data_IF_003280622831
#
_entry.id   IF_003280622831
#
_cell.length_a   1.000
_cell.length_b   1.000
_cell.length_c   1.000
_cell.angle_alpha   90.00
_cell.angle_beta   90.00
_cell.angle_gamma   90.00
#
_symmetry.space_group_name_H-M   'P 1'
#
loop_
_entity.id
_entity.type
_entity.pdbx_description
1 polymer ?
#
# COMPACT_ATOMS: atom_id res chain seq x y z
N UNK A 1 21.92 18.77 0.42
CA UNK A 1 20.65 18.95 1.57
C UNK A 1 20.52 20.97 1.23
N UNK A 2 21.54 22.00 1.05
CA UNK A 2 21.03 23.38 0.30
C UNK A 2 20.27 23.41 -0.60
N UNK A 3 20.08 22.30 -1.68
CA UNK A 3 19.13 21.96 -2.60
C UNK A 3 17.71 22.02 -2.35
N UNK A 4 17.46 20.90 -1.51
CA UNK A 4 16.62 20.23 -1.00
C UNK A 4 15.63 21.62 -0.09
N UNK A 5 16.37 22.37 0.55
CA UNK A 5 16.12 23.07 1.41
C UNK A 5 15.45 23.98 0.23
N UNK A 6 15.95 24.39 -0.07
CA UNK A 6 15.91 25.81 -1.73
C UNK A 6 14.26 25.06 -2.33
N UNK A 7 14.31 24.20 -2.60
CA UNK A 7 12.91 23.36 -3.26
C UNK A 7 11.63 23.20 -2.16
N UNK A 8 12.02 22.73 -0.88
CA UNK A 8 11.02 23.25 0.13
C UNK A 8 10.92 24.46 0.47
N UNK A 9 11.69 25.26 0.19
CA UNK A 9 10.59 26.89 0.90
C UNK A 9 10.32 27.64 -0.62
N UNK A 10 10.64 27.00 -1.50
CA UNK A 10 9.73 27.51 -3.10
C UNK A 10 8.41 26.77 -3.08
N UNK A 11 8.30 25.50 -2.54
CA UNK A 11 7.16 24.30 -3.02
C UNK A 11 6.50 24.76 -1.61
N UNK A 12 6.97 24.55 -0.90
CA UNK A 12 5.61 24.67 0.56
C UNK A 12 4.88 25.48 0.85
N UNK A 13 4.16 25.38 0.52
CA UNK A 13 2.61 26.67 0.42
C UNK A 13 1.21 25.79 1.17
N UNK A 14 0.17 26.32 2.31
CA UNK A 14 -0.78 26.00 2.54
C UNK A 14 -1.69 24.67 1.65
N UNK A 15 -1.88 24.96 0.40
CA UNK A 15 -2.25 24.11 -1.01
C UNK A 15 -1.43 23.14 -1.30
N UNK A 16 0.05 22.68 -0.67
CA UNK A 16 0.94 21.82 -1.39
C UNK A 16 0.21 20.72 -0.24
N UNK A 17 0.38 19.17 -1.59
CA UNK A 17 0.33 18.47 -1.43
C UNK A 17 1.62 17.20 -0.65
N UNK A 18 1.50 16.92 0.62
CA UNK A 18 2.87 16.45 1.17
C UNK A 18 3.55 14.79 -0.06
N UNK A 19 2.80 14.45 -0.24
CA UNK A 19 2.83 13.32 -1.54
C UNK A 19 3.92 13.84 -2.97
N UNK A 20 3.45 14.85 -3.16
CA UNK A 20 4.19 15.89 -4.21
C UNK A 20 5.06 16.42 -3.65
N UNK A 21 5.44 16.59 -2.51
CA UNK A 21 6.21 17.74 -2.08
C UNK A 21 7.74 16.44 -2.06
N UNK A 22 6.88 15.16 -1.27
CA UNK A 22 7.87 13.64 -1.03
C UNK A 22 8.28 13.62 -2.31
N UNK A 23 7.72 13.35 -3.43
CA UNK A 23 7.93 13.05 -4.63
C UNK A 23 9.07 13.78 -5.47
N UNK A 24 8.90 15.28 -5.58
CA UNK A 24 9.53 16.21 -5.91
C UNK A 24 11.23 16.30 -4.99
N UNK A 25 11.23 16.40 -3.67
CA UNK A 25 12.35 15.76 -3.06
C UNK A 25 13.21 14.46 -3.23
N UNK A 26 12.85 13.75 -3.10
CA UNK A 26 13.37 12.33 -3.44
C UNK A 26 13.84 12.45 -5.26
N UNK A 27 12.52 12.94 -5.81
CA UNK A 27 13.76 12.94 -7.59
C UNK A 27 14.90 13.79 -7.28
N UNK A 28 15.27 15.24 -6.95
CA UNK A 28 15.85 16.14 -6.56
C UNK A 28 17.14 15.11 -5.74
N UNK A 29 16.76 14.23 -5.04
CA UNK A 29 18.12 13.59 -4.23
C UNK A 29 18.88 12.18 -5.25
N UNK A 30 17.56 11.99 -5.71
CA UNK A 30 18.40 11.13 -6.70
C UNK A 30 18.92 11.37 -7.51
N UNK A 31 18.81 12.45 -7.94
CA UNK A 31 19.73 13.15 -9.14
C UNK A 31 20.70 13.85 -8.48
N UNK A 32 21.12 14.65 -7.54
CA UNK A 32 22.01 15.13 -7.37
C UNK A 32 23.21 13.99 -6.78
N UNK A 33 22.54 13.15 -5.96
CA UNK A 33 23.75 11.84 -5.49
C UNK A 33 23.75 11.06 -6.51
N UNK A 34 23.34 11.05 -8.01
CA UNK A 34 23.54 9.70 -9.06
C UNK A 34 23.07 8.76 -8.36
N UNK A 35 22.21 8.23 -7.33
CA UNK A 35 21.88 7.08 -6.79
C UNK A 35 20.27 6.73 -7.05
N UNK A 36 19.86 6.28 -8.17
CA UNK A 36 18.39 6.17 -8.49
C UNK A 36 17.72 5.46 -7.72
N UNK A 37 18.16 4.49 -6.88
CA UNK A 37 17.68 3.66 -5.84
C UNK A 37 18.33 3.82 -4.38
N UNK A 38 18.28 4.30 -3.52
CA UNK A 38 18.87 4.97 -1.90
C UNK A 38 18.26 3.66 -1.30
N UNK A 39 17.23 3.02 -1.29
CA UNK A 39 16.59 2.42 -0.70
C UNK A 39 16.75 0.35 -1.18
N UNK A 40 17.38 0.54 -2.32
CA UNK A 40 17.35 -0.53 -2.24
C UNK A 40 17.74 -1.80 -1.96
N UNK A 41 18.76 -1.56 -0.89
CA UNK A 41 18.88 -2.49 0.08
C UNK A 41 18.14 -2.97 1.35
N UNK A 42 17.49 -1.62 1.61
CA UNK A 42 16.64 -1.92 2.67
C UNK A 42 15.65 -2.64 2.32
N UNK A 43 15.22 -2.44 0.83
CA UNK A 43 13.45 -2.77 0.43
C UNK A 43 14.35 -4.31 0.51
N UNK A 44 14.95 -4.59 0.08
CA UNK A 44 15.22 -6.53 -0.29
C UNK A 44 15.29 -6.99 0.83
N UNK A 45 15.98 -6.46 2.03
CA UNK A 45 16.14 -6.73 3.45
C UNK A 45 14.58 -7.08 3.78
N UNK A 46 13.47 -5.83 3.66
CA UNK A 46 12.32 -5.86 4.37
C UNK A 46 11.22 -7.27 3.89
N UNK A 47 11.61 -7.57 2.27
CA UNK A 47 11.02 -8.51 1.50
C UNK A 47 11.41 -9.71 2.08
N UNK A 48 12.78 -10.04 2.71
CA UNK A 48 13.40 -11.09 2.91
C UNK A 48 12.92 -11.32 4.38
N UNK A 49 12.62 -9.90 5.43
CA UNK A 49 12.46 -10.30 6.86
C UNK A 49 10.73 -11.14 6.58
N UNK A 50 9.88 -10.31 6.06
CA UNK A 50 8.58 -10.17 5.49
C UNK A 50 8.38 -12.03 4.87
N UNK A 51 8.93 -12.36 3.99
CA UNK A 51 8.72 -13.81 3.86
C UNK A 51 8.78 -14.67 4.53
N UNK A 52 9.59 -14.47 5.74
CA UNK A 52 9.86 -15.47 7.15
C UNK A 52 8.54 -15.40 7.64
N UNK A 53 7.81 -14.30 7.62
CA UNK A 53 6.63 -14.32 8.63
C UNK A 53 5.50 -14.67 7.55
N UNK A 54 5.35 -14.66 6.33
CA UNK A 54 4.59 -15.11 5.02
C UNK A 54 3.27 -15.99 6.04
N UNK A 55 4.17 -17.65 6.21
CA UNK A 55 3.67 -18.81 6.24
C UNK A 55 2.64 -18.44 7.97
N UNK A 56 3.28 -17.78 8.58
CA UNK A 56 2.49 -17.22 10.02
C UNK A 56 1.29 -16.78 9.66
N UNK A 57 1.49 -15.54 9.29
CA UNK A 57 0.81 -14.84 8.63
C UNK A 57 -0.81 -15.43 7.88
N UNK A 58 -0.09 -16.38 7.07
CA UNK A 58 -1.22 -17.34 6.68
C UNK A 58 -2.34 -17.67 7.20
N UNK A 59 -1.23 -18.33 7.95
CA UNK A 59 -2.55 -19.23 9.29
C UNK A 59 -3.46 -19.04 10.29
N UNK A 60 -3.09 -17.03 10.44
CA UNK A 60 -3.68 -16.36 10.89
C UNK A 60 -4.92 -16.08 10.07
N UNK A 61 -4.56 -15.80 8.73
CA UNK A 61 -5.97 -15.68 7.89
C UNK A 61 -6.84 -16.78 7.29
N UNK A 62 -6.01 -18.05 7.67
CA UNK A 62 -7.12 -19.19 8.00
C UNK A 62 -7.79 -19.63 8.60
N UNK A 63 -7.27 -19.05 9.82
CA UNK A 63 -8.18 -19.23 11.03
C UNK A 63 -9.65 -18.59 10.73
N UNK A 64 -10.03 -17.71 10.15
CA UNK A 64 -11.07 -17.51 9.98
C UNK A 64 -12.17 -18.24 9.80
N UNK A 65 -13.26 -18.31 10.62
CA UNK A 65 -14.22 -19.09 9.98
C UNK A 65 -15.33 -19.35 8.76
N UNK A 66 -14.95 -17.83 8.49
CA UNK A 66 -16.06 -17.92 6.93
C UNK A 66 -15.00 -16.75 5.99
N UNK A 67 -15.29 -17.10 5.02
CA UNK A 67 -14.52 -16.09 3.74
C UNK A 67 -14.56 -14.91 3.96
N UNK A 68 -15.59 -13.87 4.49
CA UNK A 68 -15.40 -12.86 4.79
C UNK A 68 -14.53 -12.45 5.88
N UNK A 69 -14.07 -13.32 7.33
CA UNK A 69 -13.60 -13.49 8.17
C UNK A 69 -11.92 -13.42 7.68
N UNK A 70 -11.86 -14.55 6.77
CA UNK A 70 -11.00 -14.77 6.45
C UNK A 70 -9.98 -13.33 5.35
N UNK A 71 -11.22 -12.42 4.39
CA UNK A 71 -10.57 -11.64 3.77
C UNK A 71 -10.40 -10.25 4.70
N UNK A 72 -11.29 -10.49 5.74
CA UNK A 72 -10.88 -8.83 7.09
C UNK A 72 -9.32 -9.19 7.52
N UNK A 73 -9.30 -10.68 7.92
CA UNK A 73 -8.17 -10.66 8.53
C UNK A 73 -6.85 -10.95 7.29
N UNK A 74 -6.90 -10.67 6.15
CA UNK A 74 -5.99 -10.83 5.29
C UNK A 74 -6.06 -9.28 4.83
N UNK A 75 -7.19 -8.57 5.05
CA UNK A 75 -7.06 -6.59 4.91
C UNK A 75 -6.14 -6.13 6.29
N UNK A 76 -6.07 -6.60 7.10
CA UNK A 76 -5.73 -6.34 8.46
C UNK A 76 -4.38 -6.74 8.31
N UNK A 77 -3.96 -8.40 7.53
CA UNK A 77 -2.42 -8.09 7.79
C UNK A 77 -1.47 -7.54 6.86
N UNK A 78 -2.41 -7.13 5.57
CA UNK A 78 -2.10 -6.05 4.70
C UNK A 78 -1.81 -4.63 5.10
N UNK A 79 -2.78 -4.26 6.26
CA UNK A 79 -2.28 -3.36 6.64
C UNK A 79 -0.83 -3.38 7.84
N UNK A 80 -1.13 -4.25 8.41
CA UNK A 80 0.24 -4.65 9.47
C UNK A 80 1.29 -4.76 9.09
N UNK A 81 1.37 -5.55 7.69
CA UNK A 81 2.84 -5.15 6.84
C UNK A 81 3.59 -3.83 6.63
N UNK A 82 2.52 -2.40 6.80
CA UNK A 82 2.91 -1.00 6.60
C UNK A 82 3.66 -0.54 8.31
N UNK A 83 3.39 -1.51 9.28
CA UNK A 83 3.68 -1.11 11.06
C UNK A 83 4.59 -1.62 11.12
N UNK A 84 5.06 -2.92 10.54
CA UNK A 84 6.25 -3.63 10.68
C UNK A 84 7.44 -2.98 10.14
N UNK A 85 8.29 -2.03 10.88
CA UNK A 85 9.23 -0.62 10.04
C UNK A 85 10.39 -2.01 10.11
N UNK A 86 10.07 -2.41 9.00
CA UNK A 86 12.11 -3.49 8.57
C UNK A 86 13.21 -3.29 8.23
N UNK A 87 12.74 -1.66 8.50
CA UNK A 87 14.03 -0.70 7.94
C UNK A 87 15.01 -0.23 9.05
N UNK A 88 13.82 -0.73 10.21
CA UNK A 88 15.01 -0.21 11.42
C UNK A 88 16.49 -1.01 11.83
N UNK A 89 17.05 -0.71 11.85
CA UNK A 89 18.13 -2.15 12.70
C UNK A 89 18.09 -2.30 13.83
N UNK A 90 18.26 -3.33 14.14
CA UNK A 90 17.85 -4.24 15.45
C UNK A 90 16.78 -4.56 15.85
N UNK A 91 15.70 -3.89 15.09
CA UNK A 91 14.40 -4.62 15.28
C UNK A 91 14.30 -6.08 14.78
N UNK A 92 14.22 -6.63 16.42
CA UNK A 92 13.56 -8.36 15.56
C UNK A 92 12.08 -8.35 15.68
N UNK A 93 11.39 -8.67 14.49
CA UNK A 93 10.36 -9.48 14.40
C UNK A 93 9.95 -10.45 14.18
N UNK A 94 8.98 -11.76 15.34
CA UNK A 94 8.98 -12.87 15.53
C UNK A 94 7.69 -13.13 15.16
N UNK A 95 7.24 -14.43 14.86
CA UNK A 95 5.39 -14.92 15.00
C UNK A 95 5.18 -14.27 15.55
N UNK A 96 5.24 -14.40 17.11
CA UNK A 96 4.86 -14.04 18.45
C UNK A 96 4.22 -12.24 18.45
N UNK A 97 5.61 -11.61 17.81
CA UNK A 97 5.20 -9.78 17.47
C UNK A 97 3.90 -9.27 16.42
N UNK A 98 4.47 -10.89 15.34
CA UNK A 98 3.32 -10.48 14.61
C UNK A 98 1.74 -10.84 14.90
N UNK A 99 1.90 -11.90 16.02
CA UNK A 99 0.14 -12.13 15.87
C UNK A 99 -0.12 -11.55 16.89
N UNK A 100 0.64 -10.66 18.02
CA UNK A 100 0.21 -9.30 18.39
C UNK A 100 -0.42 -8.20 17.80
N UNK A 101 0.87 -7.62 16.63
CA UNK A 101 0.46 -6.86 15.45
C UNK A 101 -1.04 -6.76 14.91
N UNK A 102 -0.93 -8.23 14.68
CA UNK A 102 -2.32 -8.34 13.87
C UNK A 102 -3.60 -8.46 15.04
N UNK A 103 -3.75 -8.74 15.97
CA UNK A 103 -4.33 -8.47 16.93
C UNK A 103 -5.27 -7.36 17.48
N UNK A 104 -3.79 -6.40 17.87
CA UNK A 104 -3.82 -5.31 17.99
C UNK A 104 -4.50 -4.24 16.89
N UNK A 105 -4.13 -4.57 15.43
CA UNK A 105 -4.34 -4.32 14.45
C UNK A 105 -5.89 -4.08 14.10
N UNK A 106 -6.74 -5.07 14.90
CA UNK A 106 -7.87 -5.17 14.61
C UNK A 106 -8.75 -4.26 15.76
N UNK A 107 -8.09 -3.84 17.17
CA UNK A 107 -8.47 -2.96 17.59
C UNK A 107 -8.25 -1.76 17.57
N UNK A 108 -7.56 -1.78 16.98
CA UNK A 108 -6.95 0.10 16.73
C UNK A 108 -7.88 -0.10 15.00
N UNK A 109 -8.72 -0.82 14.81
CA UNK A 109 -9.28 -0.30 13.12
C UNK A 109 -10.55 0.20 13.75
N UNK A 110 -9.91 1.65 13.53
CA UNK A 110 -10.71 3.10 13.82
C UNK A 110 -12.20 3.29 12.52
N UNK A 111 -11.79 2.58 11.50
CA UNK A 111 -12.35 3.25 10.27
C UNK A 111 -12.39 1.53 10.13
N UNK A 112 -13.85 0.40 9.59
CA UNK A 112 -13.91 -0.81 9.41
C UNK A 112 -15.22 -0.47 8.54
N UNK A 113 -14.94 -0.72 6.98
CA UNK A 113 -15.60 -1.22 5.79
C UNK A 113 -15.50 -1.62 5.52
N UNK A 114 -14.55 -3.19 6.32
CA UNK A 114 -14.07 -4.44 5.56
C UNK A 114 -15.45 -5.02 5.04
N UNK A 115 -16.46 -5.12 5.80
CA UNK A 115 -17.44 -5.62 5.16
C UNK A 115 -17.87 -5.64 4.16
N UNK A 116 -18.31 -4.06 4.30
CA UNK A 116 -18.67 -3.75 2.83
C UNK A 116 -17.67 -3.62 1.71
N UNK A 117 -16.49 -3.82 2.06
CA UNK A 117 -15.80 -4.26 0.83
C UNK A 117 -15.70 -5.66 0.31
N UNK A 118 -16.07 -6.66 0.79
CA UNK A 118 -16.44 -7.83 1.15
C UNK A 118 -17.16 -8.14 0.21
N UNK A 119 -18.37 -7.36 0.51
CA UNK A 119 -19.92 -7.52 -0.39
C UNK A 119 -19.19 -6.22 -1.67
N UNK A 120 -18.99 -5.31 -2.12
CA UNK A 120 -18.30 -5.16 -3.32
C UNK A 120 -17.78 -6.07 -4.25
N UNK A 121 -16.59 -6.65 -3.79
CA UNK A 121 -15.46 -7.83 -4.08
C UNK A 121 -16.35 -8.89 -4.57
N UNK A 122 -17.31 -9.32 -3.80
CA UNK A 122 -18.70 -10.49 -4.07
C UNK A 122 -19.07 -10.12 -5.65
N UNK A 123 -19.69 -8.80 -6.41
CA UNK A 123 -20.05 -8.43 -7.23
C UNK A 123 -19.12 -7.85 -8.35
N UNK A 124 -18.37 -7.67 -8.07
CA UNK A 124 -16.80 -7.50 -9.06
C UNK A 124 -16.04 -8.68 -9.84
N UNK A 125 -15.69 -8.35 -11.20
CA UNK A 125 -15.23 -9.48 -11.72
C UNK A 125 -13.58 -9.15 -12.15
N UNK A 126 -13.45 -7.15 -11.40
CA UNK A 126 -12.07 -7.25 -11.72
C UNK A 126 -11.18 -6.19 -10.70
N UNK A 127 -10.38 -6.48 -9.99
CA UNK A 127 -9.82 -5.78 -9.03
C UNK A 127 -8.19 -4.68 -9.50
N UNK A 128 -8.02 -3.57 -9.36
CA UNK A 128 -7.20 -3.31 -9.21
C UNK A 128 -6.32 -3.00 -8.24
N UNK A 129 -5.41 -3.61 -7.58
CA UNK A 129 -4.41 -3.25 -6.14
C UNK A 129 -2.99 -2.80 -7.00
N UNK A 130 -3.41 -1.25 -5.34
CA UNK A 130 -2.03 -0.70 -5.70
C UNK A 130 -1.32 -1.28 -4.52
N UNK A 131 -0.11 -1.79 -4.53
CA UNK A 131 1.02 -2.07 -3.98
C UNK A 131 1.29 -0.52 -2.96
N UNK A 132 1.64 -0.62 -1.44
CA UNK A 132 2.67 0.37 -1.00
C UNK A 132 4.20 -0.04 -1.52
N UNK A 133 4.48 -0.40 0.41
CA UNK A 133 6.34 -0.59 0.39
C UNK A 133 6.69 -1.66 -0.14
N UNK A 134 7.96 -2.17 -0.09
CA UNK A 134 8.78 -3.35 0.44
C UNK A 134 8.69 -4.17 1.11
N UNK A 135 8.70 -5.02 1.59
CA UNK A 135 8.27 -6.16 3.19
C UNK A 135 6.83 -5.80 3.36
N UNK A 136 5.93 -5.20 3.09
CA UNK A 136 4.53 -5.25 3.15
C UNK A 136 3.84 -5.74 1.65
N UNK A 137 4.15 -5.52 0.70
CA UNK A 137 3.66 -6.47 -0.75
C UNK A 137 4.15 -7.53 -0.20
N UNK A 138 4.63 -8.24 0.57
CA UNK A 138 4.59 -9.93 0.86
C UNK A 138 3.66 -10.08 1.35
N UNK A 139 2.55 -9.27 2.71
CA UNK A 139 1.20 -9.59 3.08
C UNK A 139 0.62 -9.58 2.60
N UNK A 140 0.58 -8.49 1.26
CA UNK A 140 -0.76 -8.12 0.51
C UNK A 140 -1.19 -9.71 -0.50
N UNK A 141 0.03 -10.51 -0.67
CA UNK A 141 -0.23 -11.64 -1.34
C UNK A 141 -1.55 -11.89 -0.66
N UNK A 142 -1.62 -12.28 0.49
CA UNK A 142 -2.85 -12.82 1.21
C UNK A 142 -3.95 -12.16 1.08
N UNK A 143 -4.40 -11.14 0.91
CA UNK A 143 -5.83 -10.54 0.36
C UNK A 143 -5.76 -10.52 -1.07
N UNK A 144 -4.79 -10.56 -1.81
CA UNK A 144 -5.02 -10.87 -3.25
C UNK A 144 -5.45 -12.53 -3.25
N UNK A 145 -4.73 -13.46 -2.46
CA UNK A 145 -4.94 -14.60 -2.71
C UNK A 145 -6.57 -14.60 -2.18
N UNK A 146 -7.57 -14.07 -1.30
CA UNK A 146 -8.75 -14.00 -0.71
C UNK A 146 -9.28 -13.38 -1.73
N UNK A 147 -9.28 -12.11 -2.74
CA UNK A 147 -9.78 -11.43 -3.85
C UNK A 147 -9.75 -12.34 -4.90
N UNK A 148 -8.59 -13.35 -5.32
CA UNK A 148 -8.65 -14.99 -6.43
C UNK A 148 -9.64 -15.98 -5.54
N UNK A 149 -9.61 -16.28 -4.43
CA UNK A 149 -10.68 -17.42 -3.99
C UNK A 149 -12.07 -17.27 -4.33
N UNK A 150 -12.12 -15.86 -4.33
CA UNK A 150 -13.58 -15.05 -4.50
C UNK A 150 -13.83 -15.21 -6.04
N UNK A 151 -12.99 -15.48 -7.15
CA UNK A 151 -13.20 -15.41 -8.48
C UNK A 151 -12.94 -13.98 -9.14
N UNK A 152 -12.17 -13.47 -8.49
CA UNK A 152 -11.95 -11.99 -9.25
C UNK A 152 -10.77 -12.68 -10.14
N UNK A 153 -10.47 -11.46 -11.08
CA UNK A 153 -9.77 -11.35 -12.06
C UNK A 153 -8.73 -10.20 -11.18
N UNK A 154 -7.70 -10.35 -10.67
CA UNK A 154 -6.89 -9.39 -10.09
C UNK A 154 -5.16 -8.79 -10.46
N UNK A 155 -5.39 -7.68 -11.27
CA UNK A 155 -4.28 -6.78 -11.21
C UNK A 155 -3.47 -5.84 -10.31
N UNK A 156 -2.03 -6.57 -10.00
CA UNK A 156 -1.57 -5.83 -9.13
C UNK A 156 -0.63 -4.83 -9.67
N UNK A 157 -0.54 -3.41 -9.52
CA UNK A 157 0.21 -2.16 -9.48
C UNK A 157 1.59 -2.07 -8.79
N UNK A 158 2.93 -1.90 -9.69
CA UNK A 158 3.55 -1.26 -8.35
C UNK A 158 4.21 -0.26 -9.11
N UNK A 159 5.00 0.39 -8.36
CA UNK A 159 5.53 1.60 -9.00
C UNK A 159 6.36 1.65 -9.88
N UNK A 160 6.36 2.47 -11.12
CA UNK A 160 6.85 2.06 -12.41
C UNK A 160 8.43 2.85 -12.57
N UNK A 161 9.05 2.97 -11.28
CA UNK A 161 10.76 3.43 -10.43
C UNK A 161 10.90 3.46 -8.95
N UNK A 162 11.92 3.29 -8.88
CA UNK A 162 12.36 3.60 -7.47
C UNK A 162 11.61 5.50 -6.72
N UNK A 163 11.45 5.02 -5.58
CA UNK A 163 10.73 6.01 -5.05
C UNK A 163 10.39 6.03 -3.74
N UNK A 164 11.26 6.35 -2.69
CA UNK A 164 11.97 5.66 -0.98
C UNK A 164 11.48 4.51 -0.85
N UNK A 165 10.67 3.78 -0.02
CA UNK A 165 10.73 2.26 -0.34
C UNK A 165 9.90 1.81 -1.00
N UNK A 166 8.86 2.62 -1.53
CA UNK A 166 7.63 1.89 -2.30
C UNK A 166 8.04 0.06 -3.36
N UNK A 167 7.13 -0.26 -3.49
CA UNK A 167 7.54 -1.57 -4.23
C UNK A 167 7.67 -1.34 -5.88
N UNK A 168 8.31 -2.26 -6.32
CA UNK A 168 8.35 -2.04 -7.97
C UNK A 168 8.60 -3.42 -8.12
N UNK A 169 8.70 -3.71 -9.58
CA UNK A 169 8.57 -5.06 -10.35
C UNK A 169 9.57 -6.04 -9.64
N UNK A 170 10.84 -5.21 -9.17
CA UNK A 170 11.99 -6.48 -8.38
C UNK A 170 11.15 -6.57 -6.93
N UNK A 171 10.30 -6.25 -6.54
CA UNK A 171 9.97 -6.43 -5.18
C UNK A 171 8.71 -7.16 -5.31
N UNK A 172 7.75 -6.77 -6.57
CA UNK A 172 6.72 -7.68 -6.90
C UNK A 172 7.30 -9.45 -6.86
N UNK A 173 8.28 -9.52 -7.64
CA UNK A 173 9.22 -10.89 -8.13
C UNK A 173 9.50 -11.51 -6.45
N UNK A 174 10.17 -10.66 -5.83
CA UNK A 174 10.41 -11.30 -4.71
C UNK A 174 9.92 -11.45 -3.61
N UNK A 175 8.29 -10.90 -3.65
CA UNK A 175 7.42 -10.69 -2.55
C UNK A 175 6.80 -12.43 -3.16
N UNK A 176 6.61 -12.78 -4.29
CA UNK A 176 5.84 -13.69 -5.06
C UNK A 176 4.76 -13.02 -5.08
N UNK A 177 4.48 -12.06 -5.13
CA UNK A 177 2.69 -11.43 -5.64
C UNK A 177 3.11 -11.83 -7.35
N UNK A 178 3.55 -11.66 -8.05
CA UNK A 178 3.42 -12.15 -9.50
C UNK A 178 3.11 -13.47 -9.96
N UNK A 179 3.06 -14.54 -8.55
CA UNK A 179 2.59 -15.86 -8.48
C UNK A 179 0.88 -16.09 -8.27
N UNK A 180 0.47 -14.77 -7.59
CA UNK A 180 -0.67 -14.92 -6.88
C UNK A 180 -1.74 -14.43 -7.83
N UNK A 181 -1.42 -12.83 -8.12
CA UNK A 181 -1.57 -12.16 -9.65
C UNK A 181 -2.04 -12.88 -10.85
N UNK A 182 -3.43 -12.46 -11.48
CA UNK A 182 -3.27 -12.06 -12.39
C UNK A 182 -2.13 -11.65 -13.93
N UNK A 183 -2.01 -10.63 -13.31
CA UNK A 183 -1.39 -9.20 -14.10
C UNK A 183 -0.48 -8.51 -12.98
N UNK A 184 0.90 -8.47 -13.53
CA UNK A 184 1.51 -6.87 -12.31
C UNK A 184 1.62 -6.22 -13.22
N UNK A 185 1.32 -5.07 -13.18
CA UNK A 185 1.92 -3.81 -14.13
C UNK A 185 2.38 -3.03 -13.40
N UNK A 186 2.75 -1.85 -13.92
CA UNK A 186 3.09 -0.46 -13.03
C UNK A 186 2.44 0.59 -13.52
N UNK A 187 2.68 1.70 -12.27
CA UNK A 187 2.12 2.74 -12.45
C UNK A 187 2.43 3.74 -14.12
N UNK A 188 3.55 3.14 -14.42
CA UNK A 188 4.97 4.13 -15.20
C UNK A 188 5.30 5.20 -14.27
N UNK A 189 5.06 5.57 -13.53
CA UNK A 189 5.84 6.23 -13.07
C UNK A 189 6.39 6.46 -11.29
N UNK A 190 6.95 7.22 -11.09
CA UNK A 190 7.85 7.03 -9.50
C UNK A 190 6.96 8.68 -8.45
N UNK A 191 6.15 8.27 -8.70
CA UNK A 191 5.57 9.27 -7.60
C UNK A 191 4.67 8.51 -6.31
N UNK A 192 5.25 9.57 -5.08
CA UNK A 192 4.30 9.08 -3.90
C UNK A 192 2.96 9.31 -3.91
N UNK A 193 2.17 7.98 -3.73
CA UNK A 193 0.58 7.87 -3.82
C UNK A 193 0.57 8.08 -5.67
N UNK A 194 -0.98 8.18 -5.62
CA UNK A 194 -0.94 8.05 -7.01
C UNK A 194 -1.37 9.71 -7.92
N UNK A 195 -0.77 9.89 -8.85
CA UNK A 195 -0.98 11.39 -9.82
C UNK A 195 -0.93 10.82 -11.13
N UNK A 196 -2.45 11.20 -11.50
CA UNK A 196 -2.79 10.70 -12.55
C UNK A 196 -2.53 11.04 -13.93
N UNK A 197 -1.99 12.43 -13.87
CA UNK A 197 -1.15 13.06 -14.81
C UNK A 197 0.16 12.68 -15.07
N UNK A 198 0.47 11.79 -14.52
CA UNK A 198 2.32 11.51 -14.30
C UNK A 198 2.17 9.67 -14.70
N UNK A 199 1.08 8.99 -14.14
CA UNK A 199 0.87 7.27 -15.18
C UNK A 199 1.02 7.01 -16.30
N UNK A 200 1.47 5.91 -16.64
CA UNK A 200 1.47 5.76 -17.91
C UNK A 200 -0.33 5.38 -18.36
N UNK A 201 -0.71 5.43 -20.17
CA UNK A 201 -1.46 4.95 -20.52
C UNK A 201 -1.96 3.47 -20.17
N UNK A 202 -0.90 2.52 -20.43
CA UNK A 202 -1.73 1.58 -20.14
C UNK A 202 -2.08 1.17 -18.62
N UNK A 203 -1.29 1.80 -17.45
CA UNK A 203 -2.21 1.99 -16.18
C UNK A 203 -3.15 2.82 -15.89
N UNK A 204 -3.54 4.14 -16.81
CA UNK A 204 -4.94 4.82 -16.72
C UNK A 204 -5.93 3.75 -17.83
N UNK A 205 -5.62 3.20 -18.65
CA UNK A 205 -6.58 2.19 -19.32
C UNK A 205 -7.26 0.91 -18.63
N UNK A 206 -6.18 0.58 -17.84
CA UNK A 206 -6.91 -0.79 -16.39
C UNK A 206 -7.37 0.11 -15.07
N UNK A 207 -6.80 1.49 -15.09
CA UNK A 207 -7.58 1.86 -13.77
C UNK A 207 -8.97 2.39 -14.41
N UNK A 208 -9.23 2.48 -15.44
CA UNK A 208 -10.34 2.84 -16.05
C UNK A 208 -11.68 1.64 -15.88
N UNK A 209 -10.86 0.65 -16.51
CA UNK A 209 -11.73 -0.75 -16.86
C UNK A 209 -12.44 -1.41 -15.61
N UNK A 210 -11.32 -1.73 -14.58
CA UNK A 210 -11.82 -2.30 -13.31
C UNK A 210 -12.88 -2.18 -12.86
N UNK A 211 -13.66 -2.64 -11.70
CA UNK A 211 -14.78 -2.69 -11.11
C UNK A 211 -14.54 -1.94 -9.87
N UNK A 212 -13.36 -2.28 -9.25
CA UNK A 212 -12.95 -2.07 -7.77
C UNK A 212 -11.25 -1.92 -7.29
N UNK A 213 -11.19 -0.68 -6.99
CA UNK A 213 -9.59 -0.29 -6.53
C UNK A 213 -9.33 -0.94 -5.23
N UNK A 214 -8.24 -1.35 -4.87
CA UNK A 214 -7.66 -1.54 -3.12
C UNK A 214 -6.54 -0.80 -3.37
N UNK A 215 -6.17 0.26 -2.53
CA UNK A 215 -5.11 1.00 -2.45
C UNK A 215 -4.36 0.50 -1.03
N UNK A 216 -3.01 0.78 -0.95
CA UNK A 216 -2.46 0.71 -0.10
C UNK A 216 -1.47 1.68 0.72
N UNK A 217 -1.78 2.04 1.93
CA UNK A 217 -1.00 2.68 2.21
C UNK A 217 -1.46 4.37 2.40
N UNK A 218 -0.94 5.06 3.03
CA UNK A 218 -1.21 6.60 3.44
C UNK A 218 -0.77 7.69 2.17
N UNK A 219 0.32 7.37 1.43
CA UNK A 219 0.68 8.28 0.04
C UNK A 219 -0.73 8.00 -0.89
N UNK A 220 -1.43 7.10 -0.87
CA UNK A 220 -2.32 6.87 -1.62
C UNK A 220 -3.62 7.34 -1.08
N UNK A 221 -3.67 7.50 0.28
CA UNK A 221 -4.97 8.12 0.79
C UNK A 221 -4.41 9.58 0.83
N UNK A 222 -3.43 10.26 0.64
CA UNK A 222 -3.11 11.50 0.30
C UNK A 222 -3.80 12.19 -0.59
N UNK A 223 -3.13 11.38 -1.96
CA UNK A 223 -3.65 11.89 -3.26
C UNK A 223 -4.87 11.14 -3.69
N UNK A 224 -5.15 10.37 -3.86
CA UNK A 224 -6.69 10.04 -3.66
C UNK A 224 -8.13 10.86 -3.20
N UNK A 225 -7.90 11.77 -2.13
CA UNK A 225 -8.72 12.28 -1.86
C UNK A 225 -8.77 13.67 -2.72
N UNK A 226 -7.96 13.78 -3.00
CA UNK A 226 -8.05 15.22 -4.09
C UNK A 226 -8.69 14.79 -5.42
N UNK A 227 -8.96 13.52 -6.01
CA UNK A 227 -9.61 13.01 -6.90
C UNK A 227 -11.07 13.47 -6.85
N UNK A 228 -11.91 13.64 -7.79
CA UNK A 228 -13.54 12.87 -7.79
C UNK A 228 -13.16 11.94 -8.72
N UNK A 229 -13.61 10.65 -7.13
CA UNK A 229 -13.48 9.44 -7.82
C UNK A 229 -14.69 8.75 -8.59
N UNK A 230 -14.28 7.49 -9.51
CA UNK A 230 -15.48 7.55 -10.09
C UNK A 230 -16.06 6.12 -9.94
N UNK A 231 -15.06 5.22 -9.25
CA UNK A 231 -15.33 4.09 -8.96
C UNK A 231 -15.22 3.49 -7.28
N UNK A 232 -15.36 2.86 -6.79
CA UNK A 232 -15.08 2.38 -5.57
C UNK A 232 -14.12 2.25 -5.18
N UNK A 233 -13.02 2.76 -4.81
CA UNK A 233 -11.74 2.02 -3.93
C UNK A 233 -11.73 2.12 -2.26
N UNK A 234 -10.98 0.94 -2.21
CA UNK A 234 -10.40 0.48 -0.68
C UNK A 234 -9.19 1.03 -0.12
N UNK A 235 -9.43 1.85 0.47
CA UNK A 235 -8.09 2.49 1.52
C UNK A 235 -7.84 1.59 2.14
N UNK A 236 -6.30 1.21 2.55
CA UNK A 236 -5.93 -0.05 3.42
C UNK A 236 -5.09 0.82 4.40
N UNK A 237 -4.55 1.64 5.13
CA UNK A 237 -3.54 2.15 5.58
C UNK A 237 -3.81 2.68 7.18
N UNK A 238 -2.79 2.85 7.68
CA UNK A 238 -2.29 3.56 8.91
C UNK A 238 -2.22 4.74 9.11
N UNK A 239 -2.71 5.82 9.89
CA UNK A 239 -2.71 7.32 9.76
C UNK A 239 -1.35 7.19 10.80
N UNK A 240 -0.31 8.54 10.41
CA UNK A 240 1.06 8.52 10.23
C UNK A 240 1.12 10.14 11.37
N UNK A 241 -0.20 11.17 10.87
CA UNK A 241 0.09 12.54 10.77
C UNK A 241 -1.04 13.04 11.29
N UNK A 242 -1.30 13.99 11.57
CA UNK A 242 -2.47 14.84 11.50
C UNK A 242 -3.63 14.71 10.97
N UNK A 243 -2.98 15.75 10.00
CA UNK A 243 -3.93 15.83 8.42
C UNK A 243 -4.67 15.20 8.00
N UNK A 244 -3.76 13.75 7.58
CA UNK A 244 -4.57 12.66 7.30
C UNK A 244 -5.51 12.26 8.15
N UNK A 245 -5.33 11.74 9.07
CA UNK A 245 -5.87 11.70 10.88
C UNK A 245 -7.14 12.15 11.06
N UNK A 246 -7.11 13.76 10.59
CA UNK A 246 -8.23 14.31 10.80
C UNK A 246 -9.15 14.23 9.29
N UNK A 247 -8.72 14.54 8.32
CA UNK A 247 -9.82 13.83 7.20
C UNK A 247 -10.28 12.90 6.93
N UNK A 248 -9.58 11.84 7.79
CA UNK A 248 -10.74 10.58 8.19
C UNK A 248 -11.58 10.42 9.96
N UNK A 249 -11.22 11.38 10.32
CA UNK A 249 -12.12 11.98 11.80
C UNK A 249 -11.89 10.78 12.52
N UNK A 250 -10.33 10.35 12.41
CA UNK A 250 -9.81 9.01 13.49
C UNK A 250 -7.92 9.99 14.06
N UNK A 251 -8.31 9.18 15.02
CA UNK A 251 -6.76 9.72 16.16
C UNK A 251 -5.48 9.41 15.05
N UNK A 252 -4.37 9.87 15.37
CA UNK A 252 -3.37 9.02 14.59
C UNK A 252 -2.77 7.65 15.73
N UNK A 253 -1.99 6.88 14.43
CA UNK A 253 -1.94 5.85 14.73
C UNK A 253 -2.55 4.48 14.76
N UNK A 254 -4.10 5.24 14.10
CA UNK A 254 -4.97 4.28 13.79
C UNK A 254 -4.72 3.62 12.70
N UNK A 255 -5.21 2.20 12.15
CA UNK A 255 -5.53 1.59 11.16
C UNK A 255 -7.01 2.10 10.56
N UNK A 256 -6.98 2.01 9.33
CA UNK A 256 -8.27 2.50 8.59
C UNK A 256 -8.15 1.49 7.35
N UNK A 257 -9.38 0.75 7.23
CA UNK A 257 -10.10 0.50 6.20
C UNK A 257 -11.19 0.70 5.55
N UNK A 258 -11.32 1.73 4.56
CA UNK A 258 -12.04 2.90 3.77
C UNK A 258 -12.66 2.89 2.96
N UNK A 259 -13.94 2.14 2.69
CA UNK A 259 -14.55 2.49 1.63
C UNK A 259 -14.88 4.04 1.24
N UNK A 260 -14.08 4.36 -0.34
CA UNK A 260 -14.28 5.49 -0.89
C UNK A 260 -15.38 5.08 -1.65
N UNK A 261 -16.08 6.39 -1.95
CA UNK A 261 -17.28 6.37 -3.12
C UNK A 261 -16.36 5.82 -4.73
#
# INVERSE_FOLDING_TARGET
>A
MTDVLRLLAKEFTPSAVPADLGTKRDRLISRISGNNDPYKRSKRLSNEKALKLLAYARRIVEEGYTQQDRFKKACLSAIVGNIMEFDIPGHKFTSTSLRKSIREASKDLAVDDTGKAYELAKKAKTVLYLTDNAGEIVFDTLLVEQLKNMGLTVIVAVKGGPIINDATLEDAEASGISKVADKVITTGTNTVGLVLNEVSAEFLDVYNSVDLIFAKGMGYAETLTEYKLKKPHVLLFRTKCNPVANYFGVAREKNVAKLMP
#
